data_IF_734048943774
#
_entry.id   IF_734048943774
#
_cell.length_a   1.000
_cell.length_b   1.000
_cell.length_c   1.000
_cell.angle_alpha   90.00
_cell.angle_beta   90.00
_cell.angle_gamma   90.00
#
_symmetry.space_group_name_H-M   'P 1'
#
loop_
_entity.id
_entity.type
_entity.pdbx_description
1 polymer ?
#
# COMPACT_ATOMS: atom_id res chain seq x y z
N UNK A 1 9.17 -0.56 8.35
CA UNK A 1 7.84 -1.62 8.07
C UNK A 1 6.39 0.07 8.06
N UNK A 2 5.72 0.22 7.65
CA UNK A 2 4.37 0.98 8.00
C UNK A 2 3.38 0.56 7.66
N UNK A 3 2.41 0.50 8.96
CA UNK A 3 0.98 0.55 8.82
C UNK A 3 0.56 1.08 8.65
N UNK A 4 -0.31 0.71 6.95
CA UNK A 4 -0.84 1.91 6.25
C UNK A 4 -2.44 2.35 6.81
N UNK A 5 -2.97 1.33 7.68
CA UNK A 5 -4.31 1.74 8.29
C UNK A 5 -5.23 1.54 6.49
N UNK A 6 -6.13 2.47 6.16
CA UNK A 6 -7.56 2.48 5.48
C UNK A 6 -7.24 3.45 4.02
N UNK A 7 -5.58 3.63 4.29
CA UNK A 7 -5.17 4.63 2.65
C UNK A 7 -5.54 3.93 1.89
N UNK A 8 -5.67 2.43 1.41
CA UNK A 8 -6.09 2.06 0.11
C UNK A 8 -7.70 1.00 0.90
N UNK A 9 -8.35 0.72 0.18
CA UNK A 9 -9.21 -0.37 0.61
C UNK A 9 -9.48 -1.23 -0.50
N UNK A 10 -9.65 -1.01 -2.09
CA UNK A 10 -9.54 -2.10 -3.24
C UNK A 10 -8.13 -1.80 -4.23
N UNK A 11 -7.12 -2.36 -3.45
CA UNK A 11 -5.66 -2.19 -4.14
C UNK A 11 -5.81 -2.59 -5.85
N UNK A 12 -6.17 -3.10 -6.11
CA UNK A 12 -6.44 -3.65 -7.63
C UNK A 12 -6.89 -1.95 -9.01
N UNK A 13 -7.82 -1.50 -7.77
CA UNK A 13 -8.21 -0.11 -8.33
C UNK A 13 -7.11 0.66 -7.91
N UNK A 14 -7.45 1.21 -6.76
CA UNK A 14 -6.71 2.42 -6.16
C UNK A 14 -5.16 2.88 -6.27
N UNK A 15 -4.14 1.89 -6.60
CA UNK A 15 -3.15 1.76 -6.63
C UNK A 15 -2.68 2.58 -8.14
N UNK A 16 -3.36 1.43 -9.31
CA UNK A 16 -3.36 1.83 -10.83
C UNK A 16 -3.78 3.62 -10.79
N UNK A 17 -5.07 3.87 -9.97
CA UNK A 17 -5.35 5.23 -9.89
C UNK A 17 -5.87 5.96 -8.72
N UNK A 18 -4.80 6.17 -7.96
CA UNK A 18 -5.12 6.82 -6.51
C UNK A 18 -5.71 8.00 -6.18
N UNK A 19 -6.03 8.98 -7.72
CA UNK A 19 -7.29 9.66 -7.76
C UNK A 19 -8.55 9.14 -7.22
N UNK A 20 -8.71 8.36 -7.41
CA UNK A 20 -10.11 7.27 -6.82
C UNK A 20 -10.52 7.15 -5.43
N UNK A 21 -11.92 7.81 -4.73
CA UNK A 21 -11.99 7.88 -3.51
C UNK A 21 -12.65 6.67 -3.17
N UNK A 22 -13.08 6.51 -2.10
CA UNK A 22 -14.12 5.85 -1.35
C UNK A 22 -15.43 6.43 -0.68
N UNK A 23 -17.06 5.93 -1.07
CA UNK A 23 -17.91 6.47 -0.40
C UNK A 23 -17.43 6.83 1.34
N UNK A 24 -16.88 5.96 2.21
CA UNK A 24 -16.44 5.86 3.32
C UNK A 24 -15.45 7.11 3.92
N UNK A 25 -14.71 7.66 3.07
CA UNK A 25 -13.74 8.39 2.80
C UNK A 25 -14.34 10.19 3.31
N UNK A 26 -14.29 10.32 4.54
CA UNK A 26 -15.08 11.60 5.59
C UNK A 26 -14.78 12.93 4.61
N UNK A 27 -13.54 12.93 3.98
CA UNK A 27 -12.38 14.00 2.96
C UNK A 27 -12.11 13.75 2.37
N UNK A 28 -13.14 13.35 0.60
CA UNK A 28 -12.37 12.57 0.13
C UNK A 28 -11.15 13.44 -0.77
N UNK A 29 -10.98 14.74 -0.94
CA UNK A 29 -9.76 15.29 -1.56
C UNK A 29 -8.79 15.24 -0.35
N UNK A 30 -8.72 14.74 1.02
CA UNK A 30 -7.51 15.10 2.10
C UNK A 30 -6.92 13.51 1.49
N UNK A 31 -8.34 12.05 1.72
CA UNK A 31 -7.71 11.14 1.35
C UNK A 31 -6.78 10.90 0.40
N UNK A 32 -7.33 11.25 -1.07
CA UNK A 32 -6.24 11.05 -2.08
C UNK A 32 -4.89 12.05 -1.83
N UNK A 33 -4.99 12.88 -1.25
CA UNK A 33 -3.67 13.49 -1.38
C UNK A 33 -2.75 12.82 -0.43
N UNK A 34 -3.14 12.25 0.90
CA UNK A 34 -2.44 11.23 1.81
C UNK A 34 -2.03 10.05 0.90
N UNK A 35 -3.45 9.14 -0.15
CA UNK A 35 -2.60 8.19 -0.74
C UNK A 35 -1.63 9.00 -1.80
N UNK A 36 -1.98 9.47 -1.91
CA UNK A 36 -0.96 9.98 -2.97
C UNK A 36 0.52 10.16 -2.65
N UNK A 37 0.92 11.01 -1.39
CA UNK A 37 1.90 11.22 -0.59
C UNK A 37 2.55 10.03 -0.38
N UNK A 38 1.89 9.10 0.15
CA UNK A 38 2.32 7.71 1.04
C UNK A 38 2.71 6.61 -0.15
N UNK A 39 2.45 6.61 -1.56
CA UNK A 39 2.70 5.72 -2.63
C UNK A 39 3.69 6.30 -2.96
N UNK A 40 3.96 7.39 -3.05
CA UNK A 40 5.31 8.29 -3.67
C UNK A 40 6.52 7.86 -2.77
N UNK A 41 6.35 8.13 -1.54
CA UNK A 41 7.22 7.85 -0.46
C UNK A 41 7.42 6.04 -0.34
N UNK A 42 6.64 5.64 -0.22
CA UNK A 42 5.83 3.94 -0.56
C UNK A 42 7.07 3.58 -1.13
N UNK A 43 6.84 3.91 -2.30
CA UNK A 43 7.69 3.30 -3.93
C UNK A 43 8.80 3.76 -4.02
N UNK A 44 9.12 5.15 -3.67
CA UNK A 44 10.35 5.82 -3.99
C UNK A 44 11.81 5.17 -2.57
N UNK A 45 11.28 4.73 -1.10
CA UNK A 45 11.68 4.26 -0.24
C UNK A 45 12.01 2.69 -0.32
N UNK A 46 11.08 2.20 -1.01
CA UNK A 46 10.77 1.00 -0.55
C UNK A 46 10.05 0.22 0.30
N UNK A 47 9.52 0.79 1.26
CA UNK A 47 9.40 0.67 2.02
C UNK A 47 8.38 -0.66 2.51
N UNK A 48 8.49 -1.79 3.77
CA UNK A 48 7.66 -2.60 3.83
C UNK A 48 5.79 -2.04 4.10
N UNK A 49 5.08 -2.32 3.97
CA UNK A 49 3.94 -2.55 3.94
C UNK A 49 3.41 -3.23 4.76
N UNK A 50 1.85 -2.53 5.86
CA UNK A 50 1.10 -4.04 6.23
C UNK A 50 0.19 -2.88 6.13
N UNK A 51 -1.40 -3.37 5.71
CA UNK A 51 -1.98 -2.13 5.21
C UNK A 51 -3.39 -3.79 5.40
N UNK A 52 -4.35 -2.95 6.15
CA UNK A 52 -5.68 -3.42 6.98
C UNK A 52 -6.37 -4.13 5.67
N UNK A 53 -6.52 -3.55 4.54
CA UNK A 53 -7.48 -3.76 3.32
C UNK A 53 -7.00 -4.58 2.28
N UNK A 54 -5.41 -5.09 2.09
CA UNK A 54 -4.83 -5.45 1.19
C UNK A 54 -5.24 -7.19 1.26
N UNK A 55 -4.88 -7.74 -0.13
CA UNK A 55 -4.90 -9.13 0.35
C UNK A 55 -3.87 -9.98 1.76
N UNK A 56 -4.75 -10.84 2.26
CA UNK A 56 -4.42 -10.87 3.41
C UNK A 56 -3.25 -12.01 3.40
N UNK A 57 -1.66 -11.61 3.92
CA UNK A 57 -1.37 -11.41 5.01
C UNK A 57 -1.16 -9.77 5.09
N UNK A 58 -1.57 -8.89 4.15
CA UNK A 58 -1.55 -7.65 3.85
C UNK A 58 -0.03 -6.93 3.56
N UNK A 59 0.95 -7.93 3.82
CA UNK A 59 2.15 -7.69 3.87
C UNK A 59 3.18 -7.47 2.56
N UNK A 60 3.94 -6.27 2.01
CA UNK A 60 3.89 -6.61 0.64
C UNK A 60 4.87 -4.56 0.55
N UNK A 61 5.39 -4.53 -0.52
CA UNK A 61 5.63 -3.02 -1.10
C UNK A 61 4.78 -2.79 -2.28
N UNK A 62 4.67 -1.24 -2.41
CA UNK A 62 4.56 -0.22 -3.43
C UNK A 62 5.17 -0.06 -4.18
N UNK A 63 5.18 -0.87 -5.54
CA UNK A 63 6.06 -0.48 -6.79
C UNK A 63 5.30 0.75 -7.30
N UNK A 64 5.99 1.85 -8.39
CA UNK A 64 5.87 2.52 -9.38
C UNK A 64 5.65 2.08 -10.61
N UNK A 65 4.50 1.95 -11.25
CA UNK A 65 4.66 2.19 -12.61
C UNK A 65 4.77 3.00 -13.60
N UNK A 66 4.85 2.95 -14.63
CA UNK A 66 4.80 4.14 -15.93
C UNK A 66 3.32 4.64 -15.30
N UNK A 67 2.05 3.73 -15.35
CA UNK A 67 0.80 4.75 -14.81
C UNK A 67 0.29 3.79 -13.26
N UNK A 68 0.88 4.78 -12.34
CA UNK A 68 -0.18 4.68 -11.14
C UNK A 68 1.30 3.98 -10.39
N UNK A 69 0.94 2.85 -9.79
CA UNK A 69 1.61 2.09 -8.79
C UNK A 69 1.17 0.99 -8.75
N UNK A 70 1.65 -0.67 -8.44
CA UNK A 70 1.69 -2.08 -8.55
C UNK A 70 1.18 -2.29 -7.07
N UNK A 71 0.73 -3.55 -6.48
CA UNK A 71 1.31 -3.96 -5.14
C UNK A 71 2.52 -5.45 -5.45
N UNK A 72 3.15 -5.58 -4.87
CA UNK A 72 3.92 -6.70 -4.90
C UNK A 72 3.71 -6.99 -3.42
N UNK A 73 2.98 -8.37 -3.08
CA UNK A 73 3.07 -8.86 -1.98
C UNK A 73 4.47 -9.70 -1.36
N UNK A 74 4.48 -9.79 -0.21
CA UNK A 74 5.89 -10.55 0.22
C UNK A 74 5.72 -11.86 -0.33
N UNK A 75 6.73 -12.88 -0.31
CA UNK A 75 6.89 -14.11 -0.75
C UNK A 75 6.55 -15.01 0.83
N UNK A 76 5.71 -16.08 0.77
CA UNK A 76 5.98 -16.91 1.84
C UNK A 76 7.10 -16.79 2.24
N UNK A 77 7.42 -17.27 3.46
CA UNK A 77 8.69 -17.78 4.13
C UNK A 77 8.55 -18.31 5.47
N UNK A 78 9.26 -19.28 6.16
CA UNK A 78 9.59 -19.11 7.52
C UNK A 78 10.40 -18.08 7.72
N UNK A 79 10.32 -18.22 9.17
CA UNK A 79 10.84 -17.07 9.95
C UNK A 79 12.20 -17.47 9.97
N UNK A 80 13.71 -17.60 9.37
CA UNK A 80 15.01 -17.99 9.16
C UNK A 80 15.31 -18.08 11.13
N UNK A 81 15.33 -18.99 12.00
CA UNK A 81 15.68 -18.74 13.02
C UNK A 81 17.28 -18.14 12.54
N UNK A 82 17.54 -17.22 13.30
CA UNK A 82 18.88 -16.32 12.86
C UNK A 82 19.30 -17.00 14.53
N UNK A 83 20.78 -18.04 14.29
CA UNK A 83 21.43 -18.70 15.03
C UNK A 83 21.95 -17.78 16.03
N UNK A 84 21.65 -17.45 17.41
CA UNK A 84 22.00 -16.63 18.66
C UNK A 84 24.01 -16.11 18.37
#
# INVERSE_FOLDING_TARGET
MLILGDIVHFYAVQLAHPKISIEFDVDNNKAIEARKSIFEKASHHQWVIDGAHLPFPGIGHIRKEEQGYNWVPVEYSSLLKTSN
#
